data_IF_654912104950
#
_entry.id   IF_654912104950
#
_cell.length_a   1.000
_cell.length_b   1.000
_cell.length_c   1.000
_cell.angle_alpha   90.00
_cell.angle_beta   90.00
_cell.angle_gamma   90.00
#
_symmetry.space_group_name_H-M   'P 1'
#
loop_
_entity.id
_entity.type
_entity.pdbx_description
1 polymer ?
#
# COMPACT_ATOMS: atom_id res chain seq x y z
N UNK A 1 -21.84 38.43 -2.77
CA UNK A 1 -23.66 39.49 -2.95
C UNK A 1 -23.60 40.55 -1.78
N UNK A 2 -24.07 41.61 -2.29
CA UNK A 2 -24.14 42.89 -1.05
C UNK A 2 -25.31 41.90 -0.34
N UNK A 3 -24.79 42.81 0.76
CA UNK A 3 -25.17 42.30 2.21
C UNK A 3 -26.71 42.85 2.68
N UNK A 4 -27.32 43.33 1.67
CA UNK A 4 -28.76 44.25 1.96
C UNK A 4 -30.13 42.92 1.20
N UNK A 5 -29.12 42.18 0.08
CA UNK A 5 -30.31 41.01 -0.52
C UNK A 5 -29.49 39.63 0.43
N UNK A 6 -28.74 39.45 1.19
CA UNK A 6 -28.96 37.95 2.07
C UNK A 6 -29.96 37.56 3.14
N UNK A 7 -30.02 38.89 3.86
CA UNK A 7 -31.15 38.75 4.82
C UNK A 7 -32.68 38.89 4.39
N UNK A 8 -33.31 39.10 3.42
CA UNK A 8 -34.67 38.80 3.06
C UNK A 8 -34.79 36.84 2.86
N UNK A 9 -33.14 36.95 1.68
CA UNK A 9 -33.33 35.53 0.77
C UNK A 9 -33.24 34.45 1.75
N UNK A 10 -32.39 34.53 3.37
CA UNK A 10 -32.40 33.60 4.40
C UNK A 10 -33.40 33.88 4.85
N UNK A 11 -34.36 35.11 5.21
CA UNK A 11 -35.63 34.67 5.89
C UNK A 11 -36.68 34.04 4.91
N UNK A 12 -36.64 34.30 3.64
CA UNK A 12 -37.40 33.31 2.30
C UNK A 12 -37.19 31.78 2.61
N UNK A 13 -36.15 31.56 2.48
CA UNK A 13 -35.78 30.44 2.60
C UNK A 13 -35.97 29.62 3.76
N UNK A 14 -35.63 30.10 4.98
CA UNK A 14 -35.94 29.28 6.31
C UNK A 14 -37.47 29.52 6.24
N UNK A 15 -37.90 30.45 5.72
CA UNK A 15 -39.64 30.16 6.02
C UNK A 15 -40.10 28.85 5.09
N UNK A 16 -39.16 29.03 3.56
CA UNK A 16 -39.90 27.72 3.16
C UNK A 16 -39.18 26.61 3.36
N UNK A 17 -38.28 26.56 4.20
CA UNK A 17 -37.45 25.05 5.22
C UNK A 17 -39.06 25.00 6.19
N UNK A 18 -39.02 25.95 6.73
CA UNK A 18 -40.52 25.70 7.78
C UNK A 18 -41.78 25.05 7.18
N UNK A 19 -42.32 25.84 5.90
CA UNK A 19 -42.82 25.09 5.37
C UNK A 19 -43.25 23.90 4.71
N UNK A 20 -42.18 23.80 4.28
CA UNK A 20 -41.86 22.46 3.25
C UNK A 20 -42.13 20.97 4.04
N UNK A 21 -41.64 20.93 5.43
CA UNK A 21 -42.19 19.18 6.20
C UNK A 21 -43.88 19.33 6.10
N UNK A 22 -44.34 20.58 6.21
CA UNK A 22 -45.67 21.14 6.92
C UNK A 22 -46.84 20.55 5.15
N UNK A 23 -46.35 20.92 4.55
CA UNK A 23 -46.76 20.64 2.91
C UNK A 23 -46.22 19.49 2.51
N UNK A 24 -45.47 18.46 2.60
CA UNK A 24 -45.25 17.07 2.31
C UNK A 24 -45.50 16.60 3.23
N UNK A 25 -46.08 16.71 4.87
CA UNK A 25 -46.58 15.92 5.80
C UNK A 25 -47.93 16.42 5.13
N UNK A 26 -49.07 17.14 4.49
CA UNK A 26 -50.25 17.54 4.31
C UNK A 26 -50.56 16.80 2.89
N UNK A 27 -49.35 16.93 2.02
CA UNK A 27 -49.59 15.71 0.65
C UNK A 27 -49.78 14.46 1.17
N UNK A 28 -48.94 13.95 2.07
CA UNK A 28 -48.87 12.47 2.30
C UNK A 28 -50.33 12.23 3.40
N UNK A 29 -51.49 13.39 3.35
CA UNK A 29 -52.50 12.29 3.84
C UNK A 29 -52.39 13.09 5.49
N UNK A 30 -51.30 13.18 5.95
CA UNK A 30 -51.25 13.41 7.72
C UNK A 30 -52.00 14.71 7.81
N UNK A 31 -53.08 14.73 8.29
CA UNK A 31 -53.80 15.35 8.90
C UNK A 31 -53.58 16.05 10.55
N UNK A 32 -52.95 17.06 10.51
CA UNK A 32 -52.06 17.24 11.94
C UNK A 32 -53.68 17.38 13.15
N UNK A 33 -54.55 17.44 12.59
CA UNK A 33 -55.71 17.30 13.91
C UNK A 33 -55.83 16.00 14.20
N UNK A 34 -55.69 15.22 13.40
CA UNK A 34 -55.95 13.30 13.39
C UNK A 34 -54.17 12.65 14.20
N UNK A 35 -53.38 13.83 14.19
CA UNK A 35 -51.84 13.58 14.55
C UNK A 35 -51.72 13.74 15.98
N UNK A 36 -52.41 14.42 16.39
CA UNK A 36 -52.60 15.15 18.11
C UNK A 36 -53.85 14.77 18.95
N UNK A 37 -54.66 13.52 18.31
CA UNK A 37 -55.51 13.16 19.00
C UNK A 37 -55.25 11.45 19.69
N UNK A 38 -54.52 10.89 18.86
CA UNK A 38 -53.75 9.84 19.53
C UNK A 38 -52.84 9.78 20.40
N UNK A 39 -52.47 9.43 21.07
CA UNK A 39 -51.04 9.51 22.24
C UNK A 39 -49.63 8.94 21.39
N UNK A 40 -49.59 7.89 20.74
CA UNK A 40 -49.45 7.26 19.94
C UNK A 40 -48.26 8.06 18.59
N UNK A 41 -49.23 8.88 18.21
CA UNK A 41 -48.98 9.57 17.29
C UNK A 41 -48.11 10.92 17.71
N UNK A 42 -48.76 11.40 19.19
CA UNK A 42 -47.91 12.87 19.43
C UNK A 42 -46.69 12.06 20.17
N UNK A 43 -45.90 11.01 20.06
CA UNK A 43 -44.86 10.26 20.58
C UNK A 43 -43.95 10.25 19.48
N UNK A 44 -44.52 9.59 18.42
CA UNK A 44 -43.66 9.56 16.74
C UNK A 44 -43.28 10.87 16.76
N UNK A 45 -44.55 11.77 16.79
CA UNK A 45 -44.14 12.90 16.44
C UNK A 45 -43.22 13.91 17.13
N UNK A 46 -42.89 13.58 18.50
CA UNK A 46 -42.05 13.88 19.47
C UNK A 46 -40.46 13.13 19.18
N UNK A 47 -40.51 11.88 19.14
CA UNK A 47 -39.57 11.09 18.47
C UNK A 47 -38.82 11.83 17.57
N UNK A 48 -39.45 12.03 16.23
CA UNK A 48 -38.92 12.58 15.18
C UNK A 48 -38.87 14.14 15.16
N UNK A 49 -39.16 15.13 15.88
CA UNK A 49 -38.63 16.01 16.30
C UNK A 49 -37.17 16.08 17.53
N UNK A 50 -37.03 15.24 17.96
CA UNK A 50 -35.82 14.94 18.39
C UNK A 50 -34.92 14.88 17.74
N UNK A 51 -34.95 13.62 16.89
CA UNK A 51 -34.46 13.79 15.94
C UNK A 51 -33.60 14.57 14.57
N UNK A 52 -34.77 15.71 14.26
CA UNK A 52 -35.18 16.30 13.55
C UNK A 52 -33.66 17.53 13.93
N UNK A 53 -34.03 17.72 15.44
CA UNK A 53 -33.04 18.98 16.32
C UNK A 53 -31.76 18.36 16.51
N UNK A 54 -31.25 17.33 16.92
CA UNK A 54 -30.06 17.07 16.76
C UNK A 54 -29.39 16.34 15.21
N UNK A 55 -30.25 15.93 14.58
CA UNK A 55 -29.50 16.33 13.06
C UNK A 55 -28.85 18.13 12.41
N UNK A 56 -29.96 19.16 12.90
CA UNK A 56 -29.62 20.47 13.09
C UNK A 56 -28.57 21.01 13.35
N UNK A 57 -28.84 20.17 15.00
CA UNK A 57 -27.43 20.75 15.87
C UNK A 57 -26.19 20.17 15.15
N UNK A 58 -26.36 19.08 14.56
CA UNK A 58 -25.13 18.35 14.11
C UNK A 58 -24.12 19.26 12.68
N UNK A 59 -25.32 18.99 12.05
CA UNK A 59 -25.23 20.20 11.14
C UNK A 59 -25.01 21.89 11.04
N UNK A 60 -25.41 21.99 12.22
CA UNK A 60 -24.56 23.52 13.17
C UNK A 60 -23.58 23.75 13.30
N UNK A 61 -23.19 22.36 14.06
CA UNK A 61 -21.53 22.51 14.60
C UNK A 61 -20.79 21.96 13.64
N UNK A 62 -21.08 21.31 12.29
CA UNK A 62 -20.10 21.11 10.96
C UNK A 62 -20.06 22.34 10.77
N UNK A 63 -21.34 23.37 10.35
CA UNK A 63 -20.99 24.31 9.57
C UNK A 63 -19.63 25.30 10.30
N UNK A 64 -20.13 25.52 11.37
CA UNK A 64 -19.14 26.53 12.64
C UNK A 64 -17.45 25.76 12.36
N UNK A 65 -17.21 24.42 12.42
CA UNK A 65 -15.61 24.22 12.12
C UNK A 65 -15.35 24.18 11.07
N UNK A 66 -16.34 24.11 9.73
CA UNK A 66 -15.70 24.38 8.33
C UNK A 66 -15.98 26.03 7.90
N UNK A 67 -16.86 26.91 9.02
CA UNK A 67 -16.15 28.21 8.86
C UNK A 67 -14.90 28.90 9.22
N UNK A 68 -14.34 28.51 10.52
CA UNK A 68 -12.93 28.77 11.04
C UNK A 68 -12.11 27.67 10.71
N UNK A 69 -12.17 26.75 9.58
CA UNK A 69 -10.94 26.24 8.80
C UNK A 69 -10.66 26.98 7.19
N UNK A 70 -11.95 27.90 6.88
CA UNK A 70 -11.79 28.66 5.90
C UNK A 70 -11.42 29.88 6.23
N UNK A 71 -11.04 30.36 7.58
CA UNK A 71 -10.73 32.21 7.83
C UNK A 71 -9.01 31.85 7.42
N UNK A 72 -8.52 33.19 6.42
CA UNK A 72 -7.31 33.17 6.38
C UNK A 72 -6.55 33.85 7.31
N UNK A 73 -6.67 34.07 8.63
CA UNK A 73 -5.82 34.71 9.80
C UNK A 73 -5.93 33.25 10.68
N UNK A 74 -6.26 32.10 10.46
CA UNK A 74 -5.88 31.14 10.99
C UNK A 74 -4.75 30.45 10.41
N UNK A 75 -3.48 30.79 11.91
CA UNK A 75 -2.46 29.96 11.29
C UNK A 75 -2.44 28.46 11.53
N UNK A 76 -1.12 27.90 10.74
CA UNK A 76 -0.68 26.53 10.52
C UNK A 76 -0.93 25.70 12.34
N UNK A 77 0.14 26.54 13.49
CA UNK A 77 -0.02 26.07 14.93
C UNK A 77 -1.38 25.99 15.44
N UNK A 78 -2.34 26.91 15.17
CA UNK A 78 -3.65 26.83 15.57
C UNK A 78 -4.62 25.95 15.18
N UNK A 79 -4.22 25.19 13.82
CA UNK A 79 -5.26 24.50 13.73
C UNK A 79 -4.69 22.85 13.94
N UNK A 80 -2.97 22.71 14.76
CA UNK A 80 -2.65 21.87 15.13
C UNK A 80 -3.24 21.93 16.58
N UNK A 81 -3.08 22.71 17.39
CA UNK A 81 -3.90 23.12 18.33
C UNK A 81 -5.16 22.49 18.49
N UNK A 82 -5.88 22.72 17.74
CA UNK A 82 -6.91 22.74 17.86
C UNK A 82 -7.54 21.06 17.37
N UNK A 83 -6.62 20.34 16.65
CA UNK A 83 -6.68 18.82 16.78
C UNK A 83 -5.67 18.41 18.11
N UNK A 84 -5.03 19.38 18.95
CA UNK A 84 -5.06 18.95 20.58
C UNK A 84 -6.12 19.36 21.55
N UNK A 85 -6.82 20.17 21.07
CA UNK A 85 -7.63 20.61 21.87
C UNK A 85 -9.23 19.43 22.01
N UNK A 86 -9.73 19.20 22.66
CA UNK A 86 -10.44 18.72 23.13
C UNK A 86 -11.76 18.24 22.26
N UNK A 87 -11.85 18.86 20.56
CA UNK A 87 -12.65 18.44 19.54
C UNK A 87 -12.18 17.36 18.49
N UNK A 88 -10.98 16.66 19.01
CA UNK A 88 -11.44 14.99 18.03
C UNK A 88 -12.10 14.15 18.81
N UNK A 89 -13.05 14.45 19.45
CA UNK A 89 -13.82 13.53 20.32
C UNK A 89 -13.08 12.43 21.03
N UNK A 90 -12.82 12.55 22.06
CA UNK A 90 -12.06 11.73 22.76
C UNK A 90 -13.18 9.53 22.58
N UNK A 91 -11.96 8.69 22.90
CA UNK A 91 -12.38 7.10 22.43
C UNK A 91 -13.93 6.72 23.10
N UNK A 92 -13.91 8.23 24.35
CA UNK A 92 -15.70 7.16 25.43
C UNK A 92 -16.43 7.87 24.05
N UNK A 93 -16.52 9.39 23.34
CA UNK A 93 -17.61 10.31 22.78
C UNK A 93 -18.28 9.25 21.91
N UNK A 94 -17.68 8.40 20.73
CA UNK A 94 -18.19 8.30 19.71
C UNK A 94 -19.45 6.55 20.63
N UNK A 95 -18.94 6.05 21.63
CA UNK A 95 -19.12 5.70 22.16
C UNK A 95 -20.63 5.96 23.40
N UNK A 96 -20.43 7.15 23.54
CA UNK A 96 -21.31 8.22 24.33
C UNK A 96 -22.64 8.41 23.91
N UNK A 97 -22.07 8.84 22.77
CA UNK A 97 -23.04 9.24 21.05
C UNK A 97 -24.22 7.92 20.58
N UNK A 98 -23.24 7.06 20.48
CA UNK A 98 -24.33 5.47 20.02
C UNK A 98 -25.16 5.42 21.45
N UNK A 99 -24.63 5.50 22.42
CA UNK A 99 -25.43 5.32 23.92
C UNK A 99 -26.47 6.38 23.85
N UNK A 100 -25.89 7.13 23.71
CA UNK A 100 -27.20 8.59 24.00
C UNK A 100 -28.43 8.48 22.47
N UNK A 101 -27.98 7.42 21.97
CA UNK A 101 -28.87 7.86 20.15
C UNK A 101 -29.50 6.42 20.79
N UNK A 102 -28.97 5.36 21.25
CA UNK A 102 -29.44 4.21 21.68
C UNK A 102 -30.71 4.61 22.36
N UNK A 103 -29.85 5.66 23.56
CA UNK A 103 -31.18 5.41 24.48
C UNK A 103 -32.04 6.85 24.01
N UNK A 104 -32.20 7.70 23.83
CA UNK A 104 -33.19 8.28 22.64
C UNK A 104 -33.78 7.78 21.95
N UNK A 105 -33.27 6.88 21.10
CA UNK A 105 -34.08 6.28 19.74
C UNK A 105 -34.87 5.28 20.87
N UNK A 106 -34.11 4.12 21.06
CA UNK A 106 -34.42 2.64 21.40
C UNK A 106 -35.38 2.74 22.78
N UNK A 107 -35.37 3.96 23.67
CA UNK A 107 -35.83 3.88 24.72
C UNK A 107 -37.80 4.06 24.65
N UNK A 108 -37.76 4.82 23.96
CA UNK A 108 -38.45 5.18 23.24
C UNK A 108 -39.19 4.13 22.05
N UNK A 109 -38.59 3.59 21.54
CA UNK A 109 -39.33 2.46 20.08
C UNK A 109 -39.32 1.09 21.49
N UNK A 110 -39.03 1.38 22.75
CA UNK A 110 -39.48 -0.05 23.69
C UNK A 110 -40.81 0.26 24.36
N UNK A 111 -40.74 1.65 25.20
CA UNK A 111 -41.60 2.14 25.70
C UNK A 111 -43.12 2.02 24.78
N UNK A 112 -43.15 2.32 23.43
CA UNK A 112 -44.23 2.28 22.73
C UNK A 112 -44.29 1.55 21.75
N UNK A 113 -43.32 -0.24 21.69
CA UNK A 113 -43.43 -1.18 20.71
C UNK A 113 -44.79 -2.02 20.60
N UNK A 114 -45.85 -1.81 21.90
CA UNK A 114 -47.22 -2.25 21.88
C UNK A 114 -47.99 -1.08 20.94
N UNK A 115 -47.44 0.59 20.51
CA UNK A 115 -48.22 1.01 19.69
C UNK A 115 -48.11 1.32 18.38
N UNK A 116 -46.24 0.98 18.09
CA UNK A 116 -45.93 0.87 16.81
C UNK A 116 -46.12 -0.48 16.14
N UNK A 117 -46.96 -1.37 16.72
CA UNK A 117 -47.14 -2.90 16.27
C UNK A 117 -45.41 -3.74 15.38
N UNK A 118 -44.83 -3.10 16.49
CA UNK A 118 -43.10 -4.21 16.07
C UNK A 118 -42.91 -5.66 16.27
N UNK A 119 -43.08 -6.01 15.41
CA UNK A 119 -42.89 -7.49 15.56
C UNK A 119 -41.64 -7.83 16.64
N UNK A 120 -42.33 -9.18 17.24
CA UNK A 120 -41.41 -9.62 18.37
C UNK A 120 -40.38 -9.91 18.49
N UNK A 121 -39.47 -10.27 17.40
CA UNK A 121 -38.49 -10.22 16.74
C UNK A 121 -37.42 -9.20 16.89
N UNK A 122 -38.07 -8.33 16.23
CA UNK A 122 -37.44 -6.50 16.18
C UNK A 122 -37.54 -6.13 17.70
N UNK A 123 -38.84 -6.48 18.34
CA UNK A 123 -38.57 -5.50 19.68
C UNK A 123 -37.40 -6.40 20.96
N UNK A 124 -37.33 -7.64 20.34
CA UNK A 124 -35.97 -8.53 20.97
C UNK A 124 -35.17 -8.20 20.77
N UNK A 125 -34.86 -7.98 19.64
CA UNK A 125 -33.72 -7.43 18.72
C UNK A 125 -32.87 -6.35 19.61
N UNK A 126 -33.82 -5.09 19.29
CA UNK A 126 -33.81 -3.81 19.86
C UNK A 126 -33.43 -4.19 21.46
N UNK A 127 -33.96 -4.49 21.95
CA UNK A 127 -34.19 -5.19 23.84
C UNK A 127 -32.74 -5.51 24.17
N UNK A 128 -31.97 -6.98 23.44
CA UNK A 128 -30.84 -7.43 23.14
C UNK A 128 -29.79 -6.28 23.13
N UNK A 129 -29.89 -5.16 22.21
CA UNK A 129 -28.67 -4.43 21.66
C UNK A 129 -28.63 -3.17 22.86
N UNK A 130 -29.79 -2.77 23.31
CA UNK A 130 -29.89 -1.92 24.64
C UNK A 130 -29.48 -2.68 26.00
N UNK A 131 -29.96 -3.95 26.20
CA UNK A 131 -29.09 -4.89 27.55
C UNK A 131 -27.70 -4.59 27.41
N UNK A 132 -27.15 -5.40 26.03
CA UNK A 132 -25.83 -5.02 25.57
C UNK A 132 -25.00 -3.86 26.17
N UNK A 133 -25.53 -2.63 25.42
CA UNK A 133 -24.97 -1.21 25.37
C UNK A 133 -25.01 -0.78 27.28
N UNK A 134 -26.17 -1.37 27.42
CA UNK A 134 -26.45 -0.45 28.90
C UNK A 134 -25.52 -1.69 30.03
N UNK A 135 -25.48 -2.55 29.85
CA UNK A 135 -24.62 -3.63 30.70
C UNK A 135 -22.92 -3.24 30.20
N UNK A 136 -23.09 -3.40 29.01
CA UNK A 136 -21.05 -2.79 28.62
C UNK A 136 -21.04 -1.19 29.94
N UNK A 137 -21.70 -0.15 29.72
CA UNK A 137 -21.29 1.09 30.24
C UNK A 137 -21.82 1.00 31.79
N UNK A 138 -22.54 0.77 32.29
CA UNK A 138 -22.99 0.68 33.65
C UNK A 138 -22.79 -0.53 34.45
N UNK A 139 -22.55 -1.80 33.88
CA UNK A 139 -21.75 -2.80 34.55
C UNK A 139 -21.01 -2.99 35.24
N UNK A 140 -20.34 -1.91 35.30
CA UNK A 140 -18.83 -1.82 36.57
C UNK A 140 -19.24 -1.26 37.91
N UNK A 141 -20.73 -0.71 37.99
CA UNK A 141 -20.59 -0.42 39.58
C UNK A 141 -22.15 -0.95 40.08
N UNK A 142 -22.14 -2.33 40.44
CA UNK A 142 -23.16 -2.37 41.60
C UNK A 142 -22.84 -3.60 42.01
N UNK A 143 -22.29 -4.63 42.78
CA UNK A 143 -22.17 -5.61 43.78
C UNK A 143 -23.29 -6.25 44.50
N UNK A 144 -23.84 -7.63 43.90
CA UNK A 144 -24.61 -8.44 45.01
C UNK A 144 -25.95 -8.11 45.71
N UNK A 145 -26.99 -9.43 45.73
CA UNK A 145 -26.47 -11.12 45.86
C UNK A 145 -27.30 -11.26 44.89
N UNK A 146 -27.05 -12.02 44.10
CA UNK A 146 -27.84 -13.34 43.52
C UNK A 146 -27.07 -14.63 43.67
N UNK A 147 -26.65 -15.45 44.84
CA UNK A 147 -26.20 -16.53 44.97
C UNK A 147 -26.44 -17.97 45.22
N UNK A 148 -27.87 -17.79 44.63
CA UNK A 148 -28.82 -19.16 44.90
C UNK A 148 -29.19 -19.75 43.29
N UNK A 149 -29.40 -18.68 41.91
CA UNK A 149 -28.80 -18.50 40.37
C UNK A 149 -27.49 -19.25 40.18
N UNK A 150 -26.47 -18.31 40.97
CA UNK A 150 -25.35 -18.73 40.01
C UNK A 150 -24.83 -20.40 39.74
N UNK A 151 -25.75 -20.91 40.74
CA UNK A 151 -25.01 -22.64 40.53
C UNK A 151 -25.62 -23.43 39.46
N UNK A 152 -26.91 -22.84 38.99
CA UNK A 152 -27.50 -23.37 37.39
C UNK A 152 -27.12 -22.52 36.38
N UNK A 153 -26.78 -21.34 36.85
CA UNK A 153 -26.09 -20.51 35.84
C UNK A 153 -24.58 -21.19 35.21
N UNK A 154 -24.07 -21.37 36.48
CA UNK A 154 -22.32 -21.89 36.37
C UNK A 154 -22.69 -23.12 34.91
N UNK A 155 -23.33 -23.72 35.18
CA UNK A 155 -23.90 -25.25 34.16
C UNK A 155 -24.06 -24.96 32.73
N UNK A 156 -24.87 -24.20 32.57
CA UNK A 156 -25.05 -22.89 31.47
C UNK A 156 -24.42 -22.61 30.78
N UNK A 157 -23.45 -22.06 31.46
CA UNK A 157 -22.30 -21.17 31.58
C UNK A 157 -21.38 -22.05 30.91
N UNK A 158 -21.25 -22.95 31.28
CA UNK A 158 -20.30 -23.87 31.10
C UNK A 158 -20.31 -24.80 29.52
N UNK A 159 -21.34 -25.05 29.53
CA UNK A 159 -22.18 -25.50 28.20
C UNK A 159 -21.91 -24.39 27.63
N UNK A 160 -22.12 -23.28 27.23
CA UNK A 160 -22.74 -22.40 26.74
C UNK A 160 -20.84 -21.55 26.63
N UNK A 161 -19.73 -21.59 27.66
CA UNK A 161 -18.76 -21.36 27.38
C UNK A 161 -17.95 -22.11 26.23
N UNK A 162 -18.09 -23.74 26.58
CA UNK A 162 -17.56 -24.84 25.49
C UNK A 162 -18.12 -24.28 24.35
N UNK A 163 -19.28 -24.10 24.01
CA UNK A 163 -19.95 -23.77 22.62
C UNK A 163 -19.46 -22.25 21.95
N UNK A 164 -19.25 -21.18 22.90
CA UNK A 164 -18.97 -19.73 22.57
C UNK A 164 -17.28 -20.26 22.68
N UNK A 165 -16.09 -21.22 23.20
CA UNK A 165 -14.94 -20.77 22.91
C UNK A 165 -15.11 -21.71 21.42
N UNK A 166 -15.85 -22.81 21.01
CA UNK A 166 -15.85 -23.64 19.86
C UNK A 166 -16.01 -21.88 18.92
N UNK A 167 -16.89 -21.20 18.97
CA UNK A 167 -17.41 -20.04 18.31
C UNK A 167 -16.31 -18.95 18.28
N UNK A 168 -15.38 -18.68 19.32
CA UNK A 168 -14.14 -17.81 19.51
C UNK A 168 -13.10 -18.33 18.85
N UNK A 169 -12.64 -19.77 18.87
CA UNK A 169 -11.95 -20.54 18.03
C UNK A 169 -12.43 -20.55 16.60
N UNK A 170 -13.38 -20.14 16.46
CA UNK A 170 -13.94 -20.47 15.05
C UNK A 170 -13.58 -19.06 14.37
N UNK A 171 -12.34 -19.33 12.89
CA UNK A 171 -11.44 -18.26 12.51
C UNK A 171 -12.21 -17.67 12.05
N UNK A 172 -12.21 -16.53 12.08
CA UNK A 172 -12.66 -14.84 11.49
C UNK A 172 -12.66 -14.89 10.09
N UNK A 173 -13.81 -15.31 9.60
CA UNK A 173 -13.78 -15.54 8.04
C UNK A 173 -12.70 -14.50 6.99
N UNK A 174 -13.01 -13.22 7.66
CA UNK A 174 -12.50 -11.80 7.21
C UNK A 174 -10.72 -12.45 7.17
N UNK A 175 -10.37 -12.98 8.50
CA UNK A 175 -8.75 -13.39 8.48
C UNK A 175 -8.47 -14.59 7.52
N UNK A 176 -8.97 -15.49 7.78
CA UNK A 176 -9.18 -16.60 6.70
C UNK A 176 -8.94 -16.12 5.14
N UNK A 177 -9.91 -15.11 4.44
CA UNK A 177 -10.02 -14.47 3.31
C UNK A 177 -8.34 -14.02 3.20
N UNK A 178 -8.01 -13.01 4.34
CA UNK A 178 -6.83 -12.25 3.68
C UNK A 178 -5.26 -12.96 4.17
N UNK A 179 -5.96 -14.12 4.42
CA UNK A 179 -4.40 -14.76 4.62
C UNK A 179 -4.14 -15.46 3.48
N UNK A 180 -5.68 -16.14 2.84
CA UNK A 180 -5.69 -16.70 1.69
C UNK A 180 -4.74 -15.82 0.47
N UNK A 181 -5.14 -14.74 0.45
CA UNK A 181 -5.15 -13.84 -0.10
C UNK A 181 -3.76 -13.78 -0.44
N UNK A 182 -3.09 -12.85 1.15
CA UNK A 182 -1.67 -13.03 0.94
C UNK A 182 -0.93 -14.21 0.19
N UNK A 183 -1.46 -15.31 0.76
CA UNK A 183 -0.70 -17.08 0.70
C UNK A 183 -0.54 -16.98 -1.55
N UNK A 184 -1.77 -16.62 -1.88
CA UNK A 184 -2.14 -16.14 -3.37
C UNK A 184 -0.59 -15.64 -4.00
N UNK A 185 -0.25 -14.42 -2.98
CA UNK A 185 0.69 -13.48 -3.86
C UNK A 185 1.40 -13.79 -3.83
N UNK A 186 2.15 -14.45 -2.51
CA UNK A 186 3.47 -15.10 -2.43
C UNK A 186 3.71 -16.52 -2.95
N UNK A 187 2.58 -17.41 -3.08
CA UNK A 187 2.50 -18.43 -3.93
C UNK A 187 2.91 -17.99 -5.62
N UNK A 188 2.02 -16.91 -6.38
CA UNK A 188 2.16 -17.06 -7.72
C UNK A 188 3.97 -16.14 -7.78
N UNK A 189 4.51 -15.65 -6.78
CA UNK A 189 5.99 -15.40 -6.82
C UNK A 189 6.97 -16.51 -6.81
N UNK A 190 6.96 -17.35 -5.80
CA UNK A 190 7.37 -18.72 -5.55
C UNK A 190 6.94 -19.63 -6.69
N UNK A 191 6.21 -19.40 -7.37
CA UNK A 191 5.90 -20.35 -8.44
C UNK A 191 6.62 -19.84 -9.87
N UNK A 192 6.67 -18.27 -10.22
CA UNK A 192 7.61 -17.83 -11.34
C UNK A 192 8.75 -17.98 -10.90
N UNK A 193 9.28 -17.97 -9.49
CA UNK A 193 10.62 -17.83 -9.08
C UNK A 193 11.19 -19.72 -9.64
N UNK A 194 10.25 -20.74 -9.59
CA UNK A 194 10.74 -22.19 -9.78
C UNK A 194 10.17 -22.42 -10.62
N UNK A 195 9.25 -22.19 -11.58
CA UNK A 195 8.87 -22.71 -12.71
C UNK A 195 9.66 -21.63 -14.20
N UNK A 196 10.29 -20.83 -14.15
CA UNK A 196 10.28 -19.75 -15.07
C UNK A 196 11.79 -19.62 -14.89
N UNK A 197 11.90 -19.17 -13.88
CA UNK A 197 13.77 -18.68 -13.49
C UNK A 197 14.64 -20.09 -12.93
N UNK A 198 13.94 -20.84 -12.03
CA UNK A 198 14.63 -22.13 -11.53
C UNK A 198 15.51 -22.90 -13.22
N UNK A 199 15.03 -23.20 -13.87
CA UNK A 199 15.90 -23.59 -15.06
C UNK A 199 16.85 -22.88 -15.62
N UNK A 200 17.05 -21.61 -15.35
CA UNK A 200 18.40 -20.82 -15.56
C UNK A 200 19.10 -20.59 -14.62
N UNK A 201 18.33 -20.93 -12.95
CA UNK A 201 19.23 -20.53 -11.88
C UNK A 201 20.58 -21.38 -11.70
N UNK A 202 21.84 -21.17 -11.27
CA UNK A 202 22.70 -22.17 -10.86
C UNK A 202 21.85 -22.85 -10.01
N UNK A 203 22.44 -24.67 -9.79
CA UNK A 203 22.38 -25.39 -8.78
C UNK A 203 22.54 -24.70 -7.14
N UNK A 204 21.77 -24.81 -5.83
CA UNK A 204 21.80 -24.41 -4.74
C UNK A 204 21.47 -23.17 -4.61
N UNK A 205 21.37 -22.05 -5.67
CA UNK A 205 20.30 -20.91 -5.26
C UNK A 205 19.16 -20.92 -4.85
N UNK A 206 18.16 -22.01 -5.24
CA UNK A 206 17.18 -22.53 -4.48
C UNK A 206 17.00 -23.53 -3.60
N UNK A 207 16.39 -23.82 -2.50
CA UNK A 207 16.39 -24.50 -1.29
C UNK A 207 16.00 -25.99 -2.44
N UNK A 208 16.43 -27.24 -2.29
CA UNK A 208 15.75 -27.88 -2.59
C UNK A 208 14.92 -28.42 -2.11
N UNK A 209 13.93 -28.02 -0.92
CA UNK A 209 12.50 -28.39 -0.76
C UNK A 209 11.45 -27.22 -1.60
N UNK A 210 12.18 -26.15 -1.98
CA UNK A 210 11.18 -25.12 -2.57
C UNK A 210 9.74 -25.98 -3.09
N UNK A 211 10.14 -26.49 -3.95
CA UNK A 211 9.05 -27.58 -4.82
C UNK A 211 7.53 -27.54 -4.04
N UNK A 212 8.14 -28.80 -3.07
CA UNK A 212 7.65 -29.13 -1.62
C UNK A 212 6.52 -28.32 -0.85
N UNK A 213 7.13 -27.37 -0.77
CA UNK A 213 6.93 -25.89 -0.44
C UNK A 213 5.51 -25.14 -1.44
N UNK A 214 5.80 -25.03 -2.25
CA UNK A 214 4.73 -24.48 -3.64
C UNK A 214 3.95 -25.51 -3.04
N UNK A 215 3.71 -26.68 -3.73
CA UNK A 215 2.52 -27.35 -4.04
C UNK A 215 2.03 -27.68 -2.15
N UNK A 216 3.07 -27.56 -0.72
CA UNK A 216 2.33 -27.47 0.05
C UNK A 216 1.26 -26.15 0.17
N UNK A 217 1.89 -24.98 -0.27
CA UNK A 217 1.24 -23.80 0.10
C UNK A 217 -0.55 -24.10 -1.26
N UNK A 218 0.12 -24.49 -2.41
CA UNK A 218 -1.35 -24.79 -3.35
C UNK A 218 -2.35 -26.01 -2.36
N UNK A 219 -1.78 -26.83 -2.07
CA UNK A 219 -2.86 -27.55 -1.00
C UNK A 219 -3.42 -26.93 0.20
N UNK A 220 -3.10 -26.02 0.76
CA UNK A 220 -3.30 -25.06 1.47
C UNK A 220 -4.80 -24.13 1.58
N UNK A 221 -3.94 -23.57 -0.03
CA UNK A 221 -5.10 -22.78 -0.67
C UNK A 221 -6.26 -23.12 -1.25
N UNK A 222 -6.09 -24.47 -2.17
CA UNK A 222 -7.25 -25.29 -2.44
C UNK A 222 -8.25 -25.86 -1.32
N UNK A 223 -7.71 -26.06 -0.06
CA UNK A 223 -8.46 -26.80 0.95
C UNK A 223 -9.29 -25.26 1.37
N UNK A 224 -8.57 -23.98 1.90
CA UNK A 224 -9.33 -23.09 2.00
C UNK A 224 -10.70 -22.56 1.24
N UNK A 225 -10.34 -22.84 -0.12
CA UNK A 225 -11.15 -22.01 -1.15
C UNK A 225 -12.30 -23.57 -1.23
N UNK A 226 -11.95 -24.68 -0.87
CA UNK A 226 -13.01 -25.28 -1.08
C UNK A 226 -14.36 -25.42 0.49
N UNK A 227 -13.33 -24.95 1.23
CA UNK A 227 -14.37 -24.99 2.45
C UNK A 227 -14.53 -23.59 3.66
N UNK A 228 -13.80 -22.35 2.41
CA UNK A 228 -14.39 -21.29 2.81
C UNK A 228 -14.34 -20.71 4.19
N UNK A 229 -15.59 -20.24 4.46
CA UNK A 229 -15.67 -20.07 6.22
C UNK A 229 -15.39 -20.40 7.11
N UNK A 230 -15.38 -21.72 6.50
CA UNK A 230 -14.59 -23.44 7.44
C UNK A 230 -13.40 -23.36 7.87
N UNK A 231 -12.74 -23.11 6.27
CA UNK A 231 -11.38 -23.54 6.49
C UNK A 231 -10.32 -23.06 7.95
N UNK A 232 -9.90 -23.88 8.36
CA UNK A 232 -8.84 -23.51 9.55
C UNK A 232 -7.46 -22.35 9.54
N UNK A 233 -7.47 -21.53 9.91
CA UNK A 233 -5.98 -21.03 10.05
C UNK A 233 -4.83 -21.41 9.71
N UNK A 234 -4.62 -22.38 10.60
CA UNK A 234 -3.34 -23.10 11.16
C UNK A 234 -2.80 -23.55 9.46
N UNK A 235 -3.33 -23.91 8.73
CA UNK A 235 -2.60 -24.59 7.14
C UNK A 235 -2.59 -23.64 6.81
N UNK A 236 -3.39 -22.13 6.43
CA UNK A 236 -2.75 -21.44 5.70
C UNK A 236 -1.28 -20.58 6.12
N UNK A 237 -1.48 -20.34 7.55
CA UNK A 237 -0.46 -19.57 8.51
C UNK A 237 1.59 -20.67 8.10
N UNK A 238 0.90 -22.09 7.84
CA UNK A 238 2.22 -22.47 8.31
C UNK A 238 2.46 -22.57 6.59
N UNK A 239 1.58 -22.45 5.66
CA UNK A 239 2.24 -22.39 4.24
C UNK A 239 2.78 -21.11 3.87
N UNK A 240 2.01 -19.73 4.37
CA UNK A 240 2.42 -18.64 3.97
C UNK A 240 3.71 -18.62 4.84
N UNK A 241 4.44 -18.93 6.22
CA UNK A 241 5.56 -18.78 6.75
C UNK A 241 6.63 -19.84 6.18
N UNK A 242 6.35 -20.38 5.72
CA UNK A 242 7.33 -21.19 4.89
C UNK A 242 7.75 -20.77 3.33
N UNK A 243 6.67 -20.24 2.69
CA UNK A 243 7.19 -19.12 1.58
C UNK A 243 7.81 -17.55 1.97
N UNK A 244 7.71 -16.82 2.77
CA UNK A 244 7.86 -15.82 3.38
C UNK A 244 8.94 -15.98 4.21
N UNK A 245 9.56 -17.07 4.65
CA UNK A 245 10.56 -17.33 5.84
C UNK A 245 11.78 -17.71 5.05
N UNK A 246 12.94 -17.75 6.27
CA UNK A 246 14.35 -17.22 5.62
C UNK A 246 14.67 -18.41 4.50
N UNK A 247 13.96 -20.13 4.65
CA UNK A 247 14.16 -21.16 3.88
C UNK A 247 12.83 -20.93 2.56
N UNK A 248 12.21 -19.51 2.32
CA UNK A 248 11.22 -19.53 1.00
C UNK A 248 12.26 -19.32 -0.17
N UNK A 249 11.52 -19.67 -0.83
CA UNK A 249 12.19 -19.23 -2.70
C UNK A 249 12.89 -17.52 -3.04
N UNK A 250 12.37 -16.80 -2.45
CA UNK A 250 11.97 -15.22 -2.77
C UNK A 250 13.11 -15.01 -1.52
N UNK A 251 13.09 -15.57 -0.12
CA UNK A 251 14.38 -14.84 0.65
C UNK A 251 16.17 -15.73 0.31
N UNK A 252 15.53 -16.90 -0.49
CA UNK A 252 17.13 -17.07 -1.13
C UNK A 252 17.03 -16.56 -1.97
N UNK A 253 16.71 -16.34 -2.97
CA UNK A 253 17.00 -15.61 -4.10
C UNK A 253 17.50 -14.26 -4.06
N UNK A 254 16.69 -13.85 -3.15
CA UNK A 254 17.18 -12.22 -2.20
C UNK A 254 18.94 -12.04 -1.71
N UNK A 255 19.12 -13.53 -0.95
CA UNK A 255 20.48 -13.92 -0.20
C UNK A 255 21.63 -13.84 -1.20
N UNK A 256 21.15 -14.71 -2.00
CA UNK A 256 22.15 -15.40 -3.73
C UNK A 256 22.32 -14.14 -3.98
N UNK A 257 21.50 -12.72 -4.55
CA UNK A 257 22.20 -12.29 -5.28
C UNK A 257 22.43 -10.76 -4.51
N UNK A 258 22.76 -10.90 -3.31
CA UNK A 258 23.08 -9.72 -2.04
C UNK A 258 24.59 -9.74 -2.31
N UNK A 259 25.27 -10.71 -2.50
CA UNK A 259 26.71 -10.31 -2.78
C UNK A 259 27.66 -9.48 -3.98
N UNK A 260 26.43 -9.55 -5.14
CA UNK A 260 26.66 -8.31 -5.91
C UNK A 260 26.31 -7.44 -6.29
N UNK A 261 25.77 -6.93 -4.75
CA UNK A 261 25.16 -5.15 -4.06
C UNK A 261 26.15 -4.69 -3.72
N UNK A 262 26.55 -3.65 -3.87
CA UNK A 262 26.59 -2.75 -2.57
C UNK A 262 26.20 -2.56 -1.10
N UNK A 263 27.52 -2.86 -0.22
CA UNK A 263 26.89 -2.75 1.33
C UNK A 263 25.94 -1.24 1.82
N UNK A 264 26.01 -0.14 0.85
CA UNK A 264 25.80 0.94 1.10
C UNK A 264 24.32 1.42 1.62
N UNK A 265 23.13 -0.20 1.47
CA UNK A 265 22.01 -0.17 1.57
C UNK A 265 21.48 -0.32 3.18
N UNK A 266 21.94 -0.27 4.15
CA UNK A 266 21.97 -1.15 5.33
C UNK A 266 21.88 -2.21 5.10
N UNK A 267 23.36 -3.17 4.66
CA UNK A 267 23.27 -4.11 4.48
C UNK A 267 23.20 -5.29 3.13
N UNK A 268 23.60 -6.23 2.71
CA UNK A 268 23.77 -6.82 1.30
C UNK A 268 22.08 -7.69 0.95
N UNK A 269 21.36 -7.63 1.99
CA UNK A 269 19.84 -8.09 1.69
C UNK A 269 19.25 -6.45 1.39
N UNK A 270 19.36 -5.49 2.27
CA UNK A 270 18.61 -4.17 2.25
C UNK A 270 18.84 -3.71 0.63
N UNK A 271 20.13 -3.38 0.29
CA UNK A 271 20.60 -3.68 -1.25
C UNK A 271 19.70 -3.91 -2.10
N UNK A 272 19.91 -5.69 -1.96
CA UNK A 272 18.81 -6.34 -2.80
C UNK A 272 17.06 -6.06 -3.10
N UNK A 273 16.91 -5.48 -1.63
CA UNK A 273 15.47 -5.26 -1.62
C UNK A 273 15.33 -3.85 -2.33
N UNK A 274 16.80 -2.86 -1.80
CA UNK A 274 16.01 -1.56 -2.50
C UNK A 274 16.30 -1.58 -4.63
N UNK A 275 17.04 -2.58 -4.84
CA UNK A 275 16.87 -2.79 -6.26
C UNK A 275 15.52 -3.07 -7.10
N UNK A 276 15.04 -4.21 -5.92
CA UNK A 276 13.56 -4.22 -6.62
C UNK A 276 12.66 -2.60 -6.18
N UNK A 277 12.83 -2.20 -5.11
CA UNK A 277 12.34 -1.14 -5.14
C UNK A 277 12.37 0.39 -6.14
N UNK A 278 13.69 0.43 -6.03
CA UNK A 278 13.90 1.44 -7.11
C UNK A 278 13.29 1.10 -8.38
N UNK A 279 13.91 -0.49 -8.94
CA UNK A 279 13.67 -0.76 -10.08
C UNK A 279 11.92 -0.84 -10.56
N UNK A 280 11.21 -0.76 -9.62
CA UNK A 280 9.77 -0.51 -9.60
C UNK A 280 9.07 1.03 -9.78
N UNK A 281 10.11 1.71 -9.35
CA UNK A 281 9.54 3.20 -9.14
C UNK A 281 9.95 3.75 -10.58
N UNK A 282 10.62 2.86 -11.42
CA UNK A 282 11.10 3.13 -12.66
C UNK A 282 10.26 3.68 -13.91
N UNK A 283 9.86 4.44 -14.50
CA UNK A 283 9.93 3.95 -16.36
C UNK A 283 9.91 2.64 -16.95
N UNK A 284 9.88 2.74 -18.30
CA UNK A 284 10.09 1.31 -18.90
C UNK A 284 11.59 2.18 -19.52
N UNK A 285 11.79 2.94 -20.10
CA UNK A 285 12.87 3.52 -20.60
C UNK A 285 14.14 3.49 -19.58
N UNK A 286 14.40 4.16 -18.41
CA UNK A 286 15.00 4.12 -16.99
C UNK A 286 15.02 2.69 -16.52
N UNK A 287 14.19 2.04 -15.80
CA UNK A 287 14.37 0.63 -16.27
C UNK A 287 15.25 -0.31 -16.70
N UNK A 288 15.12 -0.33 -18.47
CA UNK A 288 16.06 -0.95 -18.96
C UNK A 288 17.51 -0.36 -18.86
N UNK A 289 17.82 0.58 -18.56
CA UNK A 289 19.27 1.38 -18.40
C UNK A 289 19.68 0.84 -17.24
N UNK A 290 18.69 1.01 -16.05
CA UNK A 290 19.09 0.76 -14.56
C UNK A 290 19.61 -1.04 -14.68
N UNK A 291 18.90 -1.83 -15.46
CA UNK A 291 18.90 -3.35 -15.70
C UNK A 291 20.18 -3.24 -16.28
N UNK A 292 20.39 -2.59 -17.79
CA UNK A 292 21.73 -2.77 -18.45
C UNK A 292 22.92 -2.48 -17.63
N UNK A 293 23.07 -1.63 -16.56
CA UNK A 293 24.23 -1.23 -15.67
C UNK A 293 23.89 -2.46 -14.32
N UNK A 294 23.11 -2.43 -14.06
CA UNK A 294 23.04 -3.84 -12.91
C UNK A 294 23.79 -4.97 -13.41
N UNK A 295 23.79 -5.45 -14.27
CA UNK A 295 23.96 -6.66 -15.16
C UNK A 295 25.47 -6.18 -15.66
N UNK A 296 25.81 -5.18 -15.68
CA UNK A 296 27.10 -5.02 -16.58
C UNK A 296 26.98 -5.56 -18.45
N UNK A 297 26.08 -5.28 -18.79
CA UNK A 297 25.07 -5.77 -19.83
C UNK A 297 26.06 -5.31 -21.20
N UNK A 298 26.02 -5.96 -22.03
CA UNK A 298 26.66 -4.82 -23.25
C UNK A 298 25.77 -3.39 -23.45
N UNK A 299 25.84 -2.70 -23.67
CA UNK A 299 25.50 -1.42 -24.19
C UNK A 299 24.69 -1.53 -25.54
N UNK A 300 23.71 -1.42 -25.80
CA UNK A 300 22.81 -1.15 -26.70
C UNK A 300 22.45 0.11 -27.17
N UNK A 301 22.68 0.56 -28.16
CA UNK A 301 22.54 1.71 -28.82
C UNK A 301 20.99 2.32 -28.73
N UNK A 302 20.14 1.46 -27.90
CA UNK A 302 18.74 1.49 -28.12
C UNK A 302 18.36 2.30 -26.46
N UNK A 303 19.17 1.76 -25.34
CA UNK A 303 19.57 2.44 -24.20
C UNK A 303 19.54 3.88 -24.30
N UNK A 304 19.47 4.56 -24.80
CA UNK A 304 20.20 6.15 -25.74
C UNK A 304 18.68 6.66 -26.19
N UNK A 305 18.02 7.84 -25.57
CA UNK A 305 16.69 8.15 -26.42
C UNK A 305 17.00 9.34 -26.66
N UNK A 306 16.91 9.94 -28.28
CA UNK A 306 17.26 10.39 -29.57
C UNK A 306 16.95 12.16 -28.77
N UNK A 307 18.35 12.87 -29.07
CA UNK A 307 18.10 14.35 -28.53
C UNK A 307 18.85 14.34 -26.85
N UNK A 308 18.74 13.16 -25.67
CA UNK A 308 18.68 13.10 -25.11
C UNK A 308 20.51 13.86 -24.48
N UNK A 309 21.40 12.91 -25.34
CA UNK A 309 22.71 13.00 -24.89
C UNK A 309 23.05 15.03 -26.08
N UNK A 310 23.29 15.50 -25.42
CA UNK A 310 24.28 16.46 -26.04
C UNK A 310 25.72 16.64 -26.05
N UNK A 311 26.28 17.41 -27.61
CA UNK A 311 27.58 17.28 -27.65
C UNK A 311 28.39 18.25 -26.41
N UNK A 312 27.97 18.62 -25.49
CA UNK A 312 28.35 19.43 -24.35
C UNK A 312 28.15 17.94 -23.33
N UNK A 313 27.56 17.33 -23.18
CA UNK A 313 27.66 15.88 -22.03
C UNK A 313 28.44 14.84 -22.97
N UNK A 314 28.80 14.42 -24.28
CA UNK A 314 29.67 13.87 -24.62
C UNK A 314 31.01 14.41 -24.42
N UNK A 315 31.32 15.29 -24.76
CA UNK A 315 32.87 15.75 -24.45
C UNK A 315 33.57 16.08 -22.90
N UNK A 316 32.04 15.70 -21.94
CA UNK A 316 32.39 15.96 -20.66
C UNK A 316 33.12 14.47 -20.26
N UNK A 317 32.02 13.18 -21.23
CA UNK A 317 31.81 11.59 -21.10
C UNK A 317 33.57 10.82 -21.74
N UNK A 318 33.62 12.03 -22.28
CA UNK A 318 34.92 11.47 -23.61
C UNK A 318 36.04 11.58 -22.76
N UNK A 319 36.36 12.51 -21.49
CA UNK A 319 37.26 12.26 -20.79
C UNK A 319 37.35 10.61 -19.87
N UNK A 320 36.33 10.37 -19.78
CA UNK A 320 36.42 9.13 -18.82
C UNK A 320 36.32 8.09 -19.49
N UNK A 321 36.43 8.25 -20.22
CA UNK A 321 36.99 6.64 -21.44
C UNK A 321 38.07 6.59 -21.95
N UNK A 322 38.91 6.33 -20.98
CA UNK A 322 40.21 6.34 -21.37
C UNK A 322 41.19 6.04 -22.92
N UNK A 323 40.31 5.12 -23.32
CA UNK A 323 40.60 4.93 -24.83
C UNK A 323 40.00 5.87 -26.26
N UNK A 324 39.01 6.38 -25.47
CA UNK A 324 38.12 7.74 -26.50
C UNK A 324 39.19 8.94 -26.12
N UNK A 325 39.64 9.20 -24.79
CA UNK A 325 40.44 10.07 -24.29
C UNK A 325 41.51 10.71 -25.31
N UNK A 326 42.40 9.44 -25.25
CA UNK A 326 43.40 9.43 -25.70
C UNK A 326 43.37 9.86 -27.54
N UNK A 327 42.33 8.81 -28.02
CA UNK A 327 42.43 9.27 -29.41
C UNK A 327 41.53 10.71 -29.97
N UNK A 328 40.67 10.89 -29.27
CA UNK A 328 39.74 12.01 -29.86
C UNK A 328 39.76 13.38 -29.19
N UNK A 329 40.06 13.40 -28.09
CA UNK A 329 40.60 14.40 -27.37
C UNK A 329 41.48 15.79 -27.84
N UNK A 330 42.72 15.71 -29.01
CA UNK A 330 43.10 16.23 -29.86
C UNK A 330 42.23 17.27 -30.90
N UNK A 331 41.08 16.27 -31.02
CA UNK A 331 39.89 16.66 -32.47
C UNK A 331 38.73 17.21 -31.64
N UNK A 332 38.71 17.61 -30.27
CA UNK A 332 37.38 18.17 -30.22
C UNK A 332 37.44 19.54 -30.20
N UNK A 333 38.77 20.27 -30.71
CA UNK A 333 38.78 21.88 -31.30
C UNK A 333 37.49 21.46 -33.25
N UNK A 334 37.66 20.21 -33.31
CA UNK A 334 36.97 20.43 -34.68
C UNK A 334 35.44 20.63 -34.69
N UNK A 335 34.88 21.63 -35.45
CA UNK A 335 33.84 21.85 -35.62
C UNK A 335 33.21 20.49 -35.79
N UNK A 336 31.69 20.06 -35.28
CA UNK A 336 30.84 19.27 -35.63
C UNK A 336 31.24 17.52 -35.31
N UNK A 337 32.87 17.72 -34.78
CA UNK A 337 33.24 16.49 -34.73
C UNK A 337 32.49 15.56 -33.30
N UNK A 338 31.97 16.07 -32.20
CA UNK A 338 31.36 15.70 -31.42
C UNK A 338 30.15 14.77 -32.02
N UNK A 339 29.52 16.35 -33.00
CA UNK A 339 28.04 15.10 -33.16
C UNK A 339 28.10 14.49 -34.23
N UNK A 340 29.18 14.27 -34.81
CA UNK A 340 29.75 13.08 -35.68
C UNK A 340 30.15 11.98 -35.09
N UNK A 341 31.06 12.22 -33.99
CA UNK A 341 30.88 10.54 -33.34
C UNK A 341 30.06 10.17 -32.24
N UNK A 342 29.26 10.98 -31.86
CA UNK A 342 28.02 10.77 -31.25
C UNK A 342 27.28 10.00 -32.26
N UNK A 343 26.61 9.72 -33.71
CA UNK A 343 26.34 9.67 -34.58
C UNK A 343 26.74 8.72 -35.08
N UNK A 344 28.19 8.01 -34.86
CA UNK A 344 29.22 6.70 -34.99
C UNK A 344 29.05 6.19 -34.07
N UNK A 345 29.14 6.64 -32.64
CA UNK A 345 29.20 5.51 -31.27
C UNK A 345 27.52 4.95 -30.77
N UNK A 346 26.32 5.42 -31.45
CA UNK A 346 25.17 5.23 -31.38
C UNK A 346 24.61 4.43 -32.39
N UNK A 347 25.51 3.99 -33.44
CA UNK A 347 24.98 2.70 -34.22
C UNK A 347 25.44 1.43 -33.65
N UNK A 348 24.58 0.30 -34.43
CA UNK A 348 24.64 -1.01 -34.10
C UNK A 348 25.77 -1.58 -34.58
N UNK A 349 26.55 -0.89 -35.86
CA UNK A 349 27.57 -1.21 -36.27
C UNK A 349 29.44 -0.39 -35.97
N UNK A 350 28.95 0.32 -34.85
CA UNK A 350 29.69 1.17 -34.36
C UNK A 350 31.37 0.72 -34.05
N UNK A 351 31.26 -0.48 -33.52
CA UNK A 351 32.45 -1.00 -33.28
C UNK A 351 33.62 -0.81 -34.83
N UNK A 352 33.05 -1.79 -35.82
CA UNK A 352 33.29 -1.91 -36.90
C UNK A 352 33.95 -0.71 -37.43
N UNK A 353 32.39 0.59 -37.39
CA UNK A 353 32.40 1.73 -38.48
C UNK A 353 33.74 2.66 -37.62
N UNK A 354 34.04 2.17 -36.36
CA UNK A 354 34.88 3.61 -35.35
C UNK A 354 36.55 2.52 -36.19
N UNK A 355 36.74 1.78 -35.78
CA UNK A 355 37.91 0.71 -36.52
C UNK A 355 38.18 1.11 -37.78
N UNK A 356 37.23 1.34 -38.62
CA UNK A 356 37.27 1.65 -40.45
C UNK A 356 37.82 2.78 -40.70
N UNK A 357 36.55 3.95 -39.87
CA UNK A 357 37.26 5.62 -39.89
C UNK A 357 38.22 6.44 -39.11
N UNK A 358 38.43 5.73 -37.77
CA UNK A 358 39.14 6.86 -36.66
C UNK A 358 40.73 6.15 -37.03
N UNK A 359 41.63 6.63 -37.50
CA UNK A 359 42.92 5.84 -37.38
C UNK A 359 43.67 5.73 -35.89
N UNK A 360 44.49 4.85 -35.34
CA UNK A 360 45.21 5.41 -33.96
C UNK A 360 44.63 4.02 -32.80
N UNK A 361 43.40 3.28 -32.86
CA UNK A 361 43.31 2.08 -32.42
C UNK A 361 44.21 1.25 -32.73
N UNK A 362 44.86 0.49 -31.82
CA UNK A 362 45.89 -0.78 -31.91
C UNK A 362 45.22 -1.97 -32.32
N UNK A 363 43.98 -1.92 -32.15
CA UNK A 363 43.12 -2.69 -32.58
C UNK A 363 41.60 -3.64 -32.80
N UNK A 364 40.84 -4.01 -33.41
CA UNK A 364 39.32 -4.31 -34.09
C UNK A 364 38.73 -4.21 -31.83
N UNK A 365 39.49 -4.56 -31.33
CA UNK A 365 39.18 -5.07 -30.02
C UNK A 365 39.38 -3.58 -29.08
N UNK A 366 40.20 -3.14 -28.98
CA UNK A 366 40.38 -1.63 -29.22
C UNK A 366 39.65 -0.78 -29.17
N UNK A 367 38.98 -0.64 -30.08
CA UNK A 367 37.77 -0.23 -31.16
C UNK A 367 36.39 -0.68 -30.23
N UNK A 368 36.53 -2.27 -30.22
CA UNK A 368 35.21 -1.96 -29.16
C UNK A 368 35.38 -1.58 -27.60
N UNK A 369 36.49 -1.98 -27.04
CA UNK A 369 36.59 -1.88 -26.05
C UNK A 369 36.36 -0.12 -25.60
N UNK A 370 37.13 0.81 -26.38
CA UNK A 370 36.89 2.13 -26.02
C UNK A 370 35.30 2.30 -26.54
N UNK A 371 34.57 1.95 -27.50
CA UNK A 371 33.26 1.97 -27.84
C UNK A 371 32.44 1.65 -26.10
N UNK A 372 32.80 0.43 -25.49
CA UNK A 372 31.79 -0.17 -24.21
C UNK A 372 32.35 0.96 -23.40
N UNK A 373 33.73 1.47 -23.70
CA UNK A 373 33.95 2.59 -21.90
C UNK A 373 32.99 3.76 -22.23
N UNK A 374 33.37 4.49 -23.39
CA UNK A 374 32.61 5.93 -23.95
C UNK A 374 30.66 5.07 -23.59
N UNK A 375 30.02 4.33 -23.82
CA UNK A 375 28.47 4.19 -23.58
C UNK A 375 28.27 4.20 -22.30
N UNK A 376 29.18 3.68 -21.57
CA UNK A 376 28.91 3.33 -20.05
C UNK A 376 29.20 4.67 -19.07
N UNK A 377 30.11 5.35 -19.77
CA UNK A 377 29.92 7.06 -18.74
C UNK A 377 28.71 7.56 -19.42
N UNK A 378 27.97 7.26 -20.50
CA UNK A 378 27.10 7.55 -21.29
C UNK A 378 25.82 6.93 -20.43
N UNK A 379 26.02 6.23 -20.10
CA UNK A 379 24.78 5.76 -19.45
C UNK A 379 24.86 5.72 -18.04
N UNK A 380 25.99 5.83 -17.38
CA UNK A 380 26.14 6.67 -16.13
C UNK A 380 25.01 8.28 -15.40
N UNK A 381 25.26 9.09 -16.98
CA UNK A 381 24.71 10.30 -16.86
C UNK A 381 23.47 10.49 -17.01
N UNK A 382 23.12 9.12 -17.66
CA UNK A 382 21.06 9.31 -18.03
C UNK A 382 20.78 8.45 -16.65
N UNK A 383 21.54 7.51 -16.02
CA UNK A 383 21.13 6.59 -14.73
C UNK A 383 21.14 8.08 -13.90
N UNK A 384 22.03 8.58 -13.85
CA UNK A 384 21.80 9.50 -12.90
C UNK A 384 20.97 10.77 -13.20
N UNK A 385 20.22 11.33 -13.60
CA UNK A 385 18.52 11.75 -14.66
C UNK A 385 17.83 10.61 -14.16
N UNK A 386 17.83 9.61 -14.28
CA UNK A 386 16.78 8.33 -13.92
C UNK A 386 16.22 8.08 -12.52
N UNK A 387 17.30 7.65 -11.96
CA UNK A 387 17.56 7.21 -10.28
C UNK A 387 18.21 8.80 -9.91
N UNK A 388 16.94 9.30 -9.15
CA UNK A 388 17.03 10.58 -8.72
C UNK A 388 17.05 10.22 -7.08
N UNK A 389 17.75 11.46 -5.77
CA UNK A 389 17.43 11.02 -4.72
C UNK A 389 15.74 10.99 -4.18
N UNK A 390 15.06 11.33 -4.86
CA UNK A 390 13.75 11.27 -4.49
C UNK A 390 13.37 9.90 -4.79
N UNK A 391 13.97 8.99 -5.90
CA UNK A 391 13.55 7.84 -6.37
C UNK A 391 13.86 6.78 -5.00
N UNK A 392 15.53 7.45 -5.05
CA UNK A 392 15.60 6.39 -3.58
C UNK A 392 15.19 6.14 -2.37
N UNK A 393 14.61 7.55 -1.84
CA UNK A 393 14.42 7.76 -0.66
C UNK A 393 12.21 7.29 -1.02
N UNK A 394 12.09 7.11 -2.04
CA UNK A 394 10.68 6.81 -1.98
C UNK A 394 10.90 4.89 -1.89
N UNK A 395 12.12 4.48 -2.74
CA UNK A 395 12.13 3.47 -2.32
C UNK A 395 12.58 2.46 -1.25
N UNK A 396 13.41 3.37 -0.31
CA UNK A 396 13.61 3.01 1.03
C UNK A 396 12.83 3.69 1.84
N UNK A 397 11.42 4.06 1.80
CA UNK A 397 10.55 4.21 2.79
C UNK A 397 9.39 3.77 2.45
N UNK A 398 9.43 3.05 1.34
CA UNK A 398 8.68 1.49 1.03
C UNK A 398 8.54 0.53 1.85
N UNK A 399 10.62 0.47 2.34
CA UNK A 399 10.77 -0.37 3.22
C UNK A 399 11.20 -0.45 4.41
N UNK A 400 10.76 0.79 4.92
CA UNK A 400 10.63 1.24 6.61
C UNK A 400 9.68 -0.06 7.24
N UNK A 401 8.75 -0.22 6.77
CA UNK A 401 7.94 -1.24 7.61
C UNK A 401 8.49 -2.89 7.59
N UNK A 402 9.46 -3.06 6.63
CA UNK A 402 10.11 -4.48 6.10
C UNK A 402 11.08 -5.03 7.26
N UNK A 403 11.61 -5.98 7.69
CA UNK A 403 12.34 -6.91 8.78
C UNK A 403 14.05 -5.85 8.63
N UNK A 404 14.24 -5.66 9.78
CA UNK A 404 15.35 -5.19 9.67
C UNK A 404 16.55 -5.10 8.61
N UNK A 405 16.77 -6.56 8.45
CA UNK A 405 17.61 -6.68 7.63
C UNK A 405 17.51 -6.63 5.83
N UNK A 406 16.06 -5.79 5.50
CA UNK A 406 15.87 -5.63 4.11
C UNK A 406 15.91 -4.01 4.40
N UNK A 407 15.80 -3.54 5.29
CA UNK A 407 15.89 -2.10 5.25
C UNK A 407 16.93 -1.33 4.77
N UNK A 408 16.57 -0.61 3.79
CA UNK A 408 17.60 0.39 3.25
C UNK A 408 18.71 1.42 3.99
N UNK A 409 19.77 1.94 4.03
CA UNK A 409 20.08 2.69 4.86
C UNK A 409 19.58 3.54 4.40
N UNK A 410 19.98 5.30 5.12
CA UNK A 410 18.97 6.10 5.03
C UNK A 410 20.14 7.13 3.86
N UNK A 411 21.16 7.04 3.95
CA UNK A 411 22.37 7.27 2.71
C UNK A 411 22.67 6.74 1.65
N UNK A 412 21.59 5.38 1.56
CA UNK A 412 21.60 4.85 0.40
C UNK A 412 22.19 5.35 -1.17
N UNK A 413 23.05 4.98 -1.37
CA UNK A 413 23.99 5.76 -2.83
C UNK A 413 23.71 4.99 -3.87
N UNK A 414 24.05 5.41 -4.92
CA UNK A 414 23.55 4.89 -6.34
C UNK A 414 23.85 3.15 -6.24
N UNK A 415 23.60 2.27 -6.57
CA UNK A 415 23.94 1.13 -6.95
C UNK A 415 24.95 -0.03 -7.75
N UNK A 416 26.09 0.61 -7.54
CA UNK A 416 26.97 0.52 -8.49
C UNK A 416 27.00 -0.80 -8.39
N UNK A 417 26.76 -2.15 -8.92
CA UNK A 417 27.39 -3.42 -8.62
C UNK A 417 29.22 -3.90 -8.41
N UNK A 418 29.09 -4.62 -7.65
CA UNK A 418 30.31 -4.85 -7.21
C UNK A 418 31.18 -6.12 -8.08
N UNK A 419 32.36 -6.47 -8.19
CA UNK A 419 32.76 -7.49 -8.80
C UNK A 419 32.52 -8.75 -7.42
N UNK A 420 31.40 -9.92 -8.11
CA UNK A 420 31.09 -11.07 -7.34
C UNK A 420 30.68 -12.20 -8.16
N UNK A 421 30.65 -13.22 -7.81
CA UNK A 421 31.01 -15.06 -7.87
C UNK A 421 29.79 -14.83 -8.85
N UNK A 422 30.19 -15.98 -9.98
CA UNK A 422 29.12 -15.85 -10.92
C UNK A 422 27.61 -16.31 -10.70
N UNK A 423 27.72 -17.06 -9.30
CA UNK A 423 25.92 -17.55 -9.28
C UNK A 423 25.14 -16.09 -8.07
N UNK A 424 26.35 -15.12 -7.59
CA UNK A 424 25.42 -14.02 -7.05
C UNK A 424 25.07 -13.14 -8.47
N UNK A 425 25.79 -12.83 -9.42
CA UNK A 425 25.56 -12.52 -10.78
C UNK A 425 24.34 -13.12 -11.45
N UNK A 426 24.10 -14.53 -11.21
CA UNK A 426 23.22 -15.00 -11.98
C UNK A 426 22.03 -14.75 -10.93
N UNK A 427 22.04 -15.39 -9.60
CA UNK A 427 20.62 -14.69 -8.78
C UNK A 427 20.40 -13.15 -8.90
N UNK A 428 21.47 -12.33 -9.01
CA UNK A 428 20.81 -10.98 -9.31
C UNK A 428 20.35 -10.40 -11.33
N UNK A 429 20.63 -11.31 -11.85
CA UNK A 429 19.83 -11.59 -13.52
C UNK A 429 18.54 -11.77 -12.96
N UNK A 430 18.32 -12.96 -12.10
CA UNK A 430 16.73 -13.75 -11.98
C UNK A 430 16.14 -12.69 -11.19
N UNK A 431 16.36 -12.52 -10.14
CA UNK A 431 15.74 -10.73 -9.22
C UNK A 431 15.40 -9.90 -10.31
N UNK A 432 16.32 -9.41 -11.23
CA UNK A 432 15.59 -8.71 -12.34
C UNK A 432 14.63 -8.88 -13.32
N UNK A 433 14.99 -10.43 -13.48
CA UNK A 433 13.87 -10.92 -14.31
C UNK A 433 12.32 -11.38 -13.87
N UNK A 434 12.24 -11.18 -12.24
CA UNK A 434 11.36 -11.27 -11.33
C UNK A 434 10.87 -10.48 -11.77
N UNK A 435 11.24 -8.92 -11.37
CA UNK A 435 11.41 -7.94 -11.13
C UNK A 435 10.25 -7.11 -12.43
N UNK A 436 10.63 -7.76 -13.66
CA UNK A 436 10.07 -7.58 -14.92
C UNK A 436 9.12 -8.36 -15.38
N UNK A 437 9.23 -9.46 -14.44
CA UNK A 437 7.51 -10.20 -14.54
C UNK A 437 6.74 -9.43 -13.62
N UNK A 438 7.08 -9.20 -12.67
CA UNK A 438 5.99 -8.70 -11.51
C UNK A 438 5.36 -6.65 -12.17
N UNK A 439 6.37 -6.35 -12.98
CA UNK A 439 5.71 -5.01 -13.65
C UNK A 439 5.17 -5.30 -15.03
N UNK A 440 4.85 -7.14 -14.96
CA UNK A 440 4.29 -7.19 -16.19
C UNK A 440 2.94 -7.27 -15.75
N UNK A 441 2.67 -7.83 -14.62
CA UNK A 441 1.51 -8.31 -13.90
C UNK A 441 1.16 -7.13 -12.36
N UNK A 442 1.75 -6.21 -12.72
CA UNK A 442 1.58 -5.02 -11.89
C UNK A 442 1.56 -5.25 -10.69
N UNK A 443 2.04 -5.73 -10.12
CA UNK A 443 2.67 -6.28 -8.42
C UNK A 443 3.46 -5.75 -8.20
N UNK A 444 3.55 -5.08 -6.70
CA UNK A 444 4.44 -4.15 -6.32
C UNK A 444 5.21 -5.18 -5.25
N UNK A 445 6.76 -5.28 -5.50
CA UNK A 445 7.55 -5.77 -4.83
C UNK A 445 7.38 -5.61 -3.06
N UNK A 446 7.26 -4.50 -2.93
CA UNK A 446 7.26 -3.57 -1.75
C UNK A 446 6.52 -3.90 -0.12
N UNK A 447 5.25 -4.33 -0.95
CA UNK A 447 4.32 -5.22 0.13
C UNK A 447 5.08 -6.84 0.41
N UNK A 448 5.88 -6.80 -0.61
CA UNK A 448 5.81 -8.63 -0.40
C UNK A 448 7.10 -8.71 -0.08
N UNK A 449 8.05 -7.82 0.30
CA UNK A 449 9.31 -7.36 0.95
C UNK A 449 9.13 -7.30 2.54
N UNK A 450 8.30 -6.59 2.49
CA UNK A 450 7.54 -5.99 4.07
C UNK A 450 7.37 -7.60 4.96
N UNK A 451 6.54 -8.48 4.28
CA UNK A 451 6.02 -9.33 4.13
C UNK A 451 7.39 -10.72 4.83
N UNK A 452 8.17 -10.69 4.26
CA UNK A 452 9.73 -11.88 4.48
C UNK A 452 10.51 -11.44 5.43
N UNK A 453 10.78 -12.73 6.39
CA UNK A 453 11.76 -12.66 7.43
C UNK A 453 12.78 -13.65 6.66
N UNK A 454 13.80 -12.87 6.19
CA UNK A 454 15.00 -13.59 5.22
C UNK A 454 16.09 -14.29 6.17
#
# INVERSE_FOLDING_TARGET
MPPFLATPLTLLLGALALLLPLLLARAAGLRLEGALAAPANLVALLVFAVGIGFAAFLWWLASRSFALLRDPATTPGQIAALRDLPMGLPEGTVRALLALIVGIIGLPLLLFSQALALNDAVAGYVNGIIAGVFGYYFGARSTTPEAQVTRRLTEVLASEQRQNQALRDAPDPARVEGMAAQLERHLGVARTILTQLGPALPPGILPPQAATLVEAAERALGAARTLGGSATEAPLQAALGALTGAGGPFAALLRAAAPALPLAAGGPLGAAALVLGVGWNLGAGAWRRFRARLLEAPLDPALFDAGTITPASAELRLAQAPIFARLFTPRLEEPGFLATLLDHCLRPDAAALLWARHPGFASPEEAAQGLAEFRAALLEEALARDVTPETLARAASGLSAATPALRAAPDATLLTPVAAPPEARAALEGLTLLLAQLRETDTDPLPLLAEITP
#
